data_IF_568736459704
#
_entry.id   IF_568736459704
#
_cell.length_a   1.000
_cell.length_b   1.000
_cell.length_c   1.000
_cell.angle_alpha   90.00
_cell.angle_beta   90.00
_cell.angle_gamma   90.00
#
_symmetry.space_group_name_H-M   'P 1'
#
loop_
_entity.id
_entity.type
_entity.pdbx_description
1 polymer ?
#
# COMPACT_ATOMS: atom_id res chain seq x y z
N UNK A 1 19.62 -14.03 -3.05
CA UNK A 1 18.02 -13.29 -3.22
C UNK A 1 17.05 -12.45 -3.93
N UNK A 2 16.21 -13.41 -4.74
CA UNK A 2 15.28 -12.18 -5.81
C UNK A 2 14.45 -11.33 -5.15
N UNK A 3 15.23 -10.62 -5.00
CA UNK A 3 14.21 -8.79 -3.87
C UNK A 3 13.28 -8.81 -5.18
N UNK A 4 13.42 -8.67 -6.67
CA UNK A 4 12.53 -7.99 -7.67
C UNK A 4 11.83 -9.00 -8.32
N UNK A 5 10.72 -8.34 -8.76
CA UNK A 5 10.11 -9.09 -10.11
C UNK A 5 9.65 -8.58 -11.17
N UNK A 6 9.44 -8.95 -12.43
CA UNK A 6 8.87 -8.53 -13.21
C UNK A 6 7.50 -8.72 -12.95
N UNK A 7 6.56 -7.69 -13.08
CA UNK A 7 4.93 -8.62 -13.44
C UNK A 7 4.04 -7.45 -14.44
N UNK A 8 3.27 -7.94 -14.95
CA UNK A 8 2.34 -7.01 -15.89
C UNK A 8 1.47 -6.41 -15.38
N UNK A 9 1.16 -5.06 -15.62
CA UNK A 9 -0.34 -4.85 -14.91
C UNK A 9 -1.36 -5.46 -14.49
N UNK A 10 -1.54 -6.13 -15.34
CA UNK A 10 -2.64 -7.27 -14.87
C UNK A 10 -2.46 -8.47 -13.86
N UNK A 11 -1.57 -8.85 -13.83
CA UNK A 11 -1.29 -10.09 -12.75
C UNK A 11 -1.11 -9.04 -11.69
N UNK A 12 -0.81 -7.89 -11.75
CA UNK A 12 -0.26 -7.22 -10.11
C UNK A 12 -1.65 -6.89 -9.72
N UNK A 13 -2.92 -6.05 -11.10
CA UNK A 13 -3.95 -5.74 -9.93
C UNK A 13 -4.42 -7.70 -9.73
N UNK A 14 -4.54 -8.52 -10.27
CA UNK A 14 -5.21 -10.09 -9.88
C UNK A 14 -4.43 -10.09 -8.72
N UNK A 15 -3.11 -10.19 -8.15
CA UNK A 15 -2.26 -10.66 -6.87
C UNK A 15 -2.81 -9.65 -5.60
N UNK A 16 -3.24 -8.13 -6.44
CA UNK A 16 -3.43 -7.11 -4.81
C UNK A 16 -4.77 -7.19 -4.76
N UNK A 17 -5.54 -7.73 -5.93
CA UNK A 17 -6.91 -7.37 -5.97
C UNK A 17 -7.33 -5.78 -5.72
N UNK A 18 -6.64 -5.17 -6.26
CA UNK A 18 -6.38 -3.67 -6.43
C UNK A 18 -6.48 -3.05 -7.94
N UNK A 19 -7.39 -2.06 -8.43
CA UNK A 19 -7.62 -1.41 -9.47
C UNK A 19 -6.01 -1.00 -10.07
N UNK A 20 -6.19 -0.25 -11.35
CA UNK A 20 -4.97 0.10 -11.79
C UNK A 20 -4.92 1.68 -11.27
N UNK A 21 -6.07 2.18 -11.49
CA UNK A 21 -5.77 3.69 -10.37
C UNK A 21 -5.29 3.96 -8.97
N UNK A 22 -5.50 2.45 -7.94
CA UNK A 22 -5.31 2.59 -6.73
C UNK A 22 -3.61 1.76 -6.82
N UNK A 23 -3.20 0.86 -7.85
CA UNK A 23 -2.28 0.63 -7.89
C UNK A 23 -1.48 1.88 -7.79
N UNK A 24 -1.72 2.35 -9.16
CA UNK A 24 -0.71 3.85 -9.66
C UNK A 24 -0.65 4.78 -8.28
N UNK A 25 -1.79 5.28 -7.42
CA UNK A 25 -1.73 6.35 -6.50
C UNK A 25 -0.78 5.62 -5.18
N UNK A 26 -0.58 4.31 -4.71
CA UNK A 26 0.17 4.02 -4.15
C UNK A 26 1.57 3.81 -4.53
N UNK A 27 1.65 3.33 -5.87
CA UNK A 27 3.11 3.37 -6.97
C UNK A 27 3.70 4.88 -6.50
N UNK A 28 2.87 5.81 -7.22
CA UNK A 28 3.37 7.42 -6.83
C UNK A 28 3.73 7.91 -5.49
N UNK A 29 2.75 7.38 -4.37
CA UNK A 29 2.95 7.65 -3.13
C UNK A 29 4.21 6.85 -2.00
N UNK A 30 4.40 5.72 -2.62
CA UNK A 30 5.76 4.92 -2.11
C UNK A 30 6.63 4.38 -2.20
N UNK A 31 6.32 4.31 -4.30
CA UNK A 31 7.42 4.74 -4.70
C UNK A 31 8.54 2.76 -4.61
N UNK A 32 7.32 1.71 -4.51
CA UNK A 32 7.95 0.09 -4.78
C UNK A 32 7.93 0.01 -6.76
N UNK A 33 7.36 0.52 -7.33
CA UNK A 33 7.71 0.53 -8.61
C UNK A 33 9.20 1.14 -9.04
N UNK A 34 10.04 0.45 -9.35
CA UNK A 34 11.42 0.62 -9.56
C UNK A 34 11.71 0.86 -10.91
N UNK A 35 11.17 0.50 -12.39
CA UNK A 35 11.43 0.48 -13.52
C UNK A 35 9.99 -0.05 -14.40
N UNK A 36 9.62 0.46 -15.73
CA UNK A 36 8.76 -0.05 -16.74
C UNK A 36 8.82 0.07 -17.52
N UNK A 37 8.81 -1.47 -17.65
CA UNK A 37 10.11 -2.14 -19.65
C UNK A 37 8.96 -2.89 -20.04
N UNK A 38 8.74 -3.08 -21.50
CA UNK A 38 7.88 -3.64 -22.13
C UNK A 38 6.64 -3.66 -21.50
N UNK A 39 5.90 -3.01 -21.06
CA UNK A 39 4.31 -2.90 -20.17
C UNK A 39 4.52 -3.96 -19.17
N UNK A 40 5.72 -4.15 -18.32
CA UNK A 40 5.96 -4.63 -16.96
C UNK A 40 6.27 -3.86 -16.32
N UNK A 41 6.02 -3.99 -15.25
CA UNK A 41 6.60 -3.35 -13.80
C UNK A 41 7.18 -4.05 -13.05
N UNK A 42 8.72 -3.64 -12.85
CA UNK A 42 9.88 -3.93 -12.24
C UNK A 42 9.74 -3.60 -10.41
N UNK A 43 9.13 -4.86 -9.60
CA UNK A 43 8.59 -4.53 -8.51
C UNK A 43 9.87 -5.00 -7.20
N UNK A 44 10.24 -3.74 -5.93
CA UNK A 44 10.67 -4.47 -5.28
C UNK A 44 9.71 -5.19 -4.37
N UNK A 45 9.89 -6.63 -4.24
CA UNK A 45 8.93 -7.08 -3.14
C UNK A 45 9.13 -6.71 -1.34
N UNK A 46 9.81 -6.52 -1.45
CA UNK A 46 10.46 -5.80 0.28
C UNK A 46 9.46 -4.65 0.59
N UNK A 47 9.84 -3.66 -0.74
CA UNK A 47 9.13 -2.07 0.03
C UNK A 47 7.55 -2.58 -0.17
N UNK A 48 6.63 -3.56 -1.63
CA UNK A 48 5.80 -3.86 -2.04
C UNK A 48 5.22 -4.47 -0.79
N UNK A 49 5.40 -5.47 0.04
CA UNK A 49 5.32 -6.09 0.67
C UNK A 49 4.92 -5.42 2.12
N UNK A 50 5.61 -4.23 2.67
CA UNK A 50 5.45 -3.05 3.42
C UNK A 50 4.75 -2.95 2.79
N UNK A 51 4.11 -2.13 1.79
CA UNK A 51 3.15 -0.89 1.41
C UNK A 51 1.66 -1.63 1.46
N UNK A 52 1.70 -2.82 0.98
CA UNK A 52 0.82 -3.92 0.40
C UNK A 52 -0.12 -4.20 1.62
N UNK A 53 0.39 -4.34 3.01
CA UNK A 53 0.26 -4.54 4.31
C UNK A 53 -0.01 -3.29 5.21
N UNK A 54 0.38 -2.25 5.08
CA UNK A 54 0.07 -1.20 5.73
C UNK A 54 -1.13 -0.36 4.72
N UNK A 55 -1.26 -0.36 3.80
CA UNK A 55 -2.26 0.19 3.19
C UNK A 55 -3.64 -1.13 3.65
N UNK A 56 -3.25 -1.76 3.52
CA UNK A 56 -4.69 -3.19 4.00
C UNK A 56 -5.00 -2.83 5.39
N UNK A 57 -3.69 -2.48 6.16
CA UNK A 57 -4.28 -2.28 7.99
C UNK A 57 -4.36 -1.25 7.80
N UNK A 58 -4.81 -0.09 7.26
CA UNK A 58 -5.33 1.29 7.61
C UNK A 58 -6.58 0.99 6.24
N UNK A 59 -6.83 0.26 5.39
CA UNK A 59 -8.48 0.52 4.82
C UNK A 59 -9.05 -0.87 6.04
N UNK A 60 -8.43 -1.46 7.00
CA UNK A 60 -9.11 -2.17 7.90
C UNK A 60 -9.29 -1.59 9.51
N UNK A 61 -8.37 -0.76 9.53
CA UNK A 61 -8.62 0.22 10.65
C UNK A 61 -9.16 1.87 10.48
N UNK A 62 -10.53 1.71 10.99
CA UNK A 62 -11.29 3.19 10.28
C UNK A 62 -10.71 4.36 11.16
N UNK A 63 -9.89 5.03 10.95
CA UNK A 63 -9.40 5.88 11.45
C UNK A 63 -9.75 7.38 11.65
N UNK A 64 -11.10 7.19 11.34
CA UNK A 64 -12.06 8.28 10.91
C UNK A 64 -12.94 7.93 12.64
N UNK A 65 -12.75 6.87 13.61
CA UNK A 65 -13.58 6.34 14.62
C UNK A 65 -12.27 6.69 15.49
N UNK A 66 -10.88 6.91 15.23
CA UNK A 66 -9.72 7.33 16.54
C UNK A 66 -9.62 8.37 16.95
N UNK A 67 -10.37 9.09 16.52
CA UNK A 67 -10.21 11.13 17.17
C UNK A 67 -11.26 11.49 17.98
N UNK A 68 -11.59 10.50 18.96
CA UNK A 68 -12.26 11.30 20.41
C UNK A 68 -11.36 12.24 20.76
N UNK A 69 -10.97 13.62 20.58
CA UNK A 69 -10.13 14.55 21.63
C UNK A 69 -10.24 14.01 22.70
N UNK A 70 -9.12 13.09 23.63
CA UNK A 70 -8.99 13.46 25.24
C UNK A 70 -9.80 14.69 26.07
N UNK A 71 -11.03 14.79 26.16
CA UNK A 71 -11.24 15.40 27.00
C UNK A 71 -10.86 15.85 28.31
N UNK A 72 -10.97 16.63 28.96
CA UNK A 72 -9.97 17.45 30.61
C UNK A 72 -10.04 16.03 31.53
N UNK A 73 -11.46 15.68 31.41
CA UNK A 73 -12.03 14.76 32.39
C UNK A 73 -11.54 13.25 32.43
N UNK A 74 -11.18 12.87 30.72
CA UNK A 74 -10.15 11.36 30.68
C UNK A 74 -9.20 11.26 31.24
N UNK A 75 -8.43 12.74 31.96
CA UNK A 75 -6.98 13.04 33.03
C UNK A 75 -7.00 13.06 34.21
N UNK A 76 -8.49 12.87 34.68
CA UNK A 76 -8.56 13.54 36.02
C UNK A 76 -8.66 11.64 36.98
N UNK A 77 -8.34 10.92 36.44
CA UNK A 77 -8.18 9.37 37.06
C UNK A 77 -6.95 8.98 37.99
#
# INVERSE_FOLDING_TARGET
MLRHIWVTPKQFCELTKLSMDEINSIADEYGFVTKEENGQFYLDLMDFGYVYKTVHMIKRVDLSKRYEPFTEDDLSA
#
